data_IF_038776229456
#
_entry.id   IF_038776229456
#
_cell.length_a   1.000
_cell.length_b   1.000
_cell.length_c   1.000
_cell.angle_alpha   90.00
_cell.angle_beta   90.00
_cell.angle_gamma   90.00
#
_symmetry.space_group_name_H-M   'P 1'
#
loop_
_entity.id
_entity.type
_entity.pdbx_description
1 polymer ?
#
# COMPACT_ATOMS: atom_id res chain seq x y z
N UNK A 1 -12.32 0.22 -5.23
CA UNK A 1 -10.93 0.96 -5.07
C UNK A 1 -11.57 1.55 -3.73
N UNK A 2 -10.57 1.95 -2.32
CA UNK A 2 -11.24 2.43 -1.45
C UNK A 2 -9.61 3.58 -1.28
N UNK A 3 -9.90 4.63 -1.65
CA UNK A 3 -8.13 5.46 -1.65
C UNK A 3 -8.65 6.19 -0.07
N UNK A 4 -7.98 5.59 0.66
CA UNK A 4 -7.98 6.03 2.14
C UNK A 4 -6.69 6.94 2.19
N UNK A 5 -6.72 7.88 2.61
CA UNK A 5 -5.47 8.67 3.19
C UNK A 5 -5.01 9.97 2.15
N UNK A 6 -6.30 10.19 1.47
CA UNK A 6 -6.19 12.01 0.62
C UNK A 6 -6.28 12.61 0.93
N UNK A 7 -5.35 13.95 1.07
CA UNK A 7 -5.34 14.94 1.76
C UNK A 7 -6.48 15.73 1.25
N UNK A 8 -6.77 16.94 1.63
CA UNK A 8 -8.13 17.56 2.01
C UNK A 8 -7.87 18.50 0.29
N UNK A 9 -6.83 18.91 0.00
CA UNK A 9 -6.73 19.69 -1.73
C UNK A 9 -6.74 18.61 -2.17
N UNK A 10 -6.30 17.28 -2.35
CA UNK A 10 -6.29 16.00 -3.23
C UNK A 10 -8.12 15.69 -3.47
N UNK A 11 -8.75 15.60 -2.26
CA UNK A 11 -9.93 15.73 -2.34
C UNK A 11 -11.02 17.13 -2.93
N UNK A 12 -10.49 17.95 -2.80
CA UNK A 12 -11.17 18.89 -3.49
C UNK A 12 -10.92 19.50 -5.31
N UNK A 13 -10.23 18.79 -5.28
CA UNK A 13 -9.37 18.69 -7.35
C UNK A 13 -10.33 17.57 -7.72
N UNK A 14 -10.55 16.42 -7.10
CA UNK A 14 -11.22 15.02 -7.31
C UNK A 14 -12.95 15.26 -7.87
N UNK A 15 -12.96 16.27 -6.48
CA UNK A 15 -14.62 16.35 -6.72
C UNK A 15 -14.96 17.58 -7.73
N UNK A 16 -14.25 18.50 -7.68
CA UNK A 16 -14.50 19.74 -8.10
C UNK A 16 -15.19 20.39 -7.34
N UNK A 17 -14.68 20.23 -5.75
CA UNK A 17 -15.49 21.21 -5.07
C UNK A 17 -14.66 21.80 -4.31
N UNK A 18 -15.10 23.38 -4.00
CA UNK A 18 -14.09 24.13 -3.05
C UNK A 18 -13.53 23.90 -1.85
N UNK A 19 -11.94 23.61 -1.68
CA UNK A 19 -11.42 23.28 -0.31
C UNK A 19 -12.27 23.41 1.16
N UNK A 20 -12.90 25.14 0.74
CA UNK A 20 -13.43 25.85 2.18
C UNK A 20 -14.25 24.23 2.50
N UNK A 21 -15.68 23.76 1.48
CA UNK A 21 -16.71 23.08 1.39
C UNK A 21 -16.51 21.92 1.79
N UNK A 22 -15.11 21.31 1.99
CA UNK A 22 -14.88 19.97 2.27
C UNK A 22 -14.37 19.70 3.41
N UNK A 23 -13.31 21.20 3.96
CA UNK A 23 -13.04 21.51 5.53
C UNK A 23 -14.27 21.85 6.86
N UNK A 24 -15.54 22.11 6.07
CA UNK A 24 -16.25 22.11 6.38
C UNK A 24 -16.81 21.04 7.03
N UNK A 25 -17.39 19.91 5.54
CA UNK A 25 -17.58 18.93 5.71
C UNK A 25 -16.95 17.70 6.68
N UNK A 26 -15.79 17.80 6.98
CA UNK A 26 -14.89 17.62 7.52
C UNK A 26 -14.80 17.40 9.12
N UNK A 27 -15.16 18.91 9.98
CA UNK A 27 -15.28 19.21 10.75
C UNK A 27 -16.70 18.88 11.61
N UNK A 28 -17.65 18.79 10.47
CA UNK A 28 -19.06 18.34 10.70
C UNK A 28 -18.96 16.78 10.77
N UNK A 29 -18.41 16.18 10.08
CA UNK A 29 -18.08 15.09 10.22
C UNK A 29 -17.35 14.59 11.73
N UNK A 30 -16.51 15.16 11.81
CA UNK A 30 -15.49 15.17 13.32
C UNK A 30 -16.53 15.24 14.21
N UNK A 31 -17.43 16.06 14.80
CA UNK A 31 -17.95 16.71 15.40
C UNK A 31 -19.43 16.24 15.63
N UNK A 32 -20.18 16.12 14.29
CA UNK A 32 -21.29 15.20 14.96
C UNK A 32 -21.63 14.17 14.09
N UNK A 33 -20.99 13.30 13.67
CA UNK A 33 -20.50 11.91 12.92
C UNK A 33 -21.55 11.72 11.97
N UNK A 34 -22.50 13.53 11.29
CA UNK A 34 -23.27 12.99 10.44
C UNK A 34 -22.77 13.78 9.25
N UNK A 35 -23.08 13.40 7.63
CA UNK A 35 -22.62 14.34 6.83
C UNK A 35 -24.17 14.88 6.18
N UNK A 36 -25.20 14.48 7.30
CA UNK A 36 -26.65 14.75 6.34
C UNK A 36 -26.44 16.06 6.55
N UNK A 37 -27.31 16.99 5.45
CA UNK A 37 -28.35 18.29 5.34
C UNK A 37 -29.25 18.13 6.15
N UNK A 38 -28.99 19.68 6.92
CA UNK A 38 -29.66 19.89 7.59
C UNK A 38 -30.96 20.53 6.72
N UNK A 39 -32.14 20.86 7.42
CA UNK A 39 -33.18 20.37 6.96
C UNK A 39 -33.23 22.53 6.35
N UNK A 40 -33.24 22.54 5.43
CA UNK A 40 -33.23 24.03 4.88
C UNK A 40 -33.48 24.66 3.41
N UNK A 41 -33.65 25.81 3.48
CA UNK A 41 -34.16 26.00 1.84
C UNK A 41 -32.91 26.58 1.27
N UNK A 42 -31.75 25.59 0.60
CA UNK A 42 -30.79 26.31 0.18
C UNK A 42 -30.87 24.97 -0.95
N UNK A 43 -30.08 25.50 -2.16
CA UNK A 43 -29.46 24.73 -3.16
C UNK A 43 -29.39 23.25 -3.15
N UNK A 44 -30.01 22.27 -3.31
CA UNK A 44 -29.45 20.73 -3.42
C UNK A 44 -28.01 20.43 -3.81
N UNK A 45 -27.45 19.89 -2.87
CA UNK A 45 -25.55 19.72 -2.83
C UNK A 45 -25.80 18.47 -4.40
N UNK A 46 -25.25 18.59 -4.91
CA UNK A 46 -24.45 18.43 -6.46
C UNK A 46 -23.96 16.44 -6.13
N UNK A 47 -23.55 16.75 -5.08
CA UNK A 47 -22.31 15.10 -4.27
C UNK A 47 -23.87 14.59 -3.21
N UNK A 48 -23.91 12.81 -3.71
CA UNK A 48 -24.77 12.45 -3.05
C UNK A 48 -24.17 12.03 -2.02
N UNK A 49 -25.02 11.18 -0.90
CA UNK A 49 -24.86 11.02 0.65
C UNK A 49 -23.36 9.90 0.26
N UNK A 50 -23.57 9.01 -0.26
CA UNK A 50 -22.40 7.91 -0.61
C UNK A 50 -21.02 8.66 -0.50
N UNK A 51 -21.11 9.57 -1.88
CA UNK A 51 -20.10 10.31 -2.05
C UNK A 51 -19.39 10.92 -0.61
N UNK A 52 -20.03 11.56 -0.13
CA UNK A 52 -19.43 12.60 0.97
C UNK A 52 -19.18 11.75 1.90
N UNK A 53 -19.82 10.14 2.62
CA UNK A 53 -19.02 9.31 3.44
C UNK A 53 -18.30 9.32 3.24
N UNK A 54 -17.52 8.72 2.03
CA UNK A 54 -16.09 8.14 1.00
C UNK A 54 -15.86 8.68 1.27
N UNK A 55 -15.33 10.46 0.93
CA UNK A 55 -14.74 11.37 1.00
C UNK A 55 -14.10 11.42 2.60
N UNK A 56 -15.23 11.51 3.74
CA UNK A 56 -15.29 11.76 4.88
C UNK A 56 -14.04 10.83 5.67
N UNK A 57 -14.40 9.39 5.08
CA UNK A 57 -13.73 8.29 5.70
C UNK A 57 -12.30 8.24 5.20
N UNK A 58 -12.00 8.47 4.05
CA UNK A 58 -11.16 8.99 3.02
C UNK A 58 -9.54 9.97 3.96
N UNK A 59 -10.59 10.72 4.66
CA UNK A 59 -9.84 12.24 5.06
C UNK A 59 -9.60 11.99 5.95
N UNK A 60 -10.72 11.24 7.32
CA UNK A 60 -10.21 10.72 8.59
C UNK A 60 -9.59 9.66 9.04
N UNK A 61 -9.06 8.56 7.80
CA UNK A 61 -8.23 7.85 8.38
C UNK A 61 -6.87 8.76 8.38
N UNK A 62 -6.27 8.24 9.55
CA UNK A 62 -5.30 8.42 9.93
C UNK A 62 -4.05 8.10 8.74
N UNK A 63 -3.02 9.08 8.35
CA UNK A 63 -2.18 8.23 7.10
C UNK A 63 -1.36 7.77 8.09
N UNK A 64 -1.23 6.13 7.68
CA UNK A 64 0.18 5.44 8.24
C UNK A 64 1.13 5.83 7.78
N UNK A 65 2.15 6.27 8.79
CA UNK A 65 3.13 7.04 8.37
C UNK A 65 3.71 5.39 7.79
N UNK A 66 4.52 5.53 6.45
CA UNK A 66 5.27 4.18 5.70
C UNK A 66 6.38 3.68 6.83
N UNK A 67 6.67 4.31 7.88
CA UNK A 67 7.68 3.83 9.06
C UNK A 67 7.61 2.11 9.83
N UNK A 68 6.33 1.56 9.14
CA UNK A 68 6.26 0.12 9.71
C UNK A 68 6.15 -0.54 8.76
N UNK A 69 7.35 -0.72 7.86
CA UNK A 69 7.73 -1.47 6.69
C UNK A 69 8.47 -3.27 7.50
N UNK A 70 8.78 -3.60 8.38
CA UNK A 70 8.67 -4.40 9.52
C UNK A 70 7.44 -4.78 9.96
N UNK A 71 6.61 -5.12 9.51
CA UNK A 71 5.04 -5.69 9.95
C UNK A 71 5.49 -6.23 11.66
N UNK A 72 4.73 -5.59 12.74
CA UNK A 72 5.32 -5.43 14.10
C UNK A 72 5.41 -7.25 14.46
N UNK A 73 5.16 -8.15 13.95
CA UNK A 73 4.87 -9.67 13.85
C UNK A 73 6.69 -10.38 13.80
N UNK A 74 6.97 -9.28 12.77
CA UNK A 74 8.80 -9.64 12.54
C UNK A 74 9.34 -9.37 13.35
N UNK A 75 9.21 -8.17 13.95
CA UNK A 75 9.94 -6.96 15.28
C UNK A 75 10.35 -7.93 16.00
N UNK A 76 8.91 -8.79 16.54
CA UNK A 76 8.91 -9.46 18.08
C UNK A 76 9.97 -10.59 18.31
N UNK A 77 10.17 -9.77 20.18
CA UNK A 77 11.69 -11.03 20.18
C UNK A 77 11.32 -12.45 20.35
N UNK A 78 10.40 -12.52 20.36
CA UNK A 78 10.18 -14.42 19.78
C UNK A 78 10.33 -15.07 18.57
N UNK A 79 9.87 -13.78 17.23
CA UNK A 79 9.85 -14.04 15.79
C UNK A 79 11.99 -13.91 15.35
N UNK A 80 12.18 -12.71 16.04
CA UNK A 80 13.51 -12.64 15.91
C UNK A 80 14.28 -13.89 16.29
N UNK A 81 14.12 -14.06 17.49
CA UNK A 81 14.81 -15.08 18.05
C UNK A 81 14.63 -16.59 17.43
N UNK A 82 13.63 -16.78 16.79
CA UNK A 82 13.17 -18.22 16.25
C UNK A 82 13.97 -17.96 14.71
N UNK A 83 14.21 -16.62 14.36
CA UNK A 83 14.76 -16.82 12.84
C UNK A 83 16.28 -16.70 12.92
N UNK A 84 16.62 -16.50 14.21
CA UNK A 84 18.47 -16.22 14.03
C UNK A 84 18.87 -17.71 14.71
N UNK A 85 17.70 -18.27 15.57
CA UNK A 85 18.23 -19.63 15.53
C UNK A 85 18.05 -20.81 14.16
N UNK A 86 17.12 -20.20 14.06
CA UNK A 86 16.75 -21.52 12.77
C UNK A 86 17.47 -21.05 10.89
N UNK A 87 17.58 -19.68 10.80
CA UNK A 87 17.81 -19.27 9.73
C UNK A 87 19.12 -18.92 9.50
N UNK A 88 19.94 -19.72 8.16
CA UNK A 88 21.36 -19.21 7.96
C UNK A 88 21.38 -17.54 7.80
N UNK A 89 22.75 -17.11 8.15
CA UNK A 89 22.91 -15.46 7.74
C UNK A 89 21.48 -14.68 8.13
N UNK A 90 20.94 -14.82 8.91
CA UNK A 90 19.69 -13.85 9.42
C UNK A 90 19.63 -12.33 9.57
N UNK A 91 19.44 -11.73 8.79
CA UNK A 91 19.47 -10.31 9.17
C UNK A 91 18.65 -9.89 10.29
N UNK A 92 18.73 -9.07 11.50
CA UNK A 92 18.57 -8.82 12.19
C UNK A 92 17.50 -7.87 12.16
N UNK A 93 16.49 -7.16 12.85
CA UNK A 93 15.45 -6.20 12.68
C UNK A 93 16.27 -4.40 12.43
N UNK A 94 17.79 -4.88 13.12
CA UNK A 94 18.64 -3.56 13.27
C UNK A 94 19.25 -3.41 12.22
N UNK A 95 19.80 -4.42 11.39
CA UNK A 95 20.62 -4.63 10.14
C UNK A 95 19.47 -4.40 8.61
N UNK A 96 18.15 -4.51 8.89
CA UNK A 96 17.27 -3.98 8.08
C UNK A 96 16.76 -2.33 7.68
N UNK A 97 16.79 -1.67 6.09
CA UNK A 97 16.66 -0.59 6.57
C UNK A 97 15.04 -0.46 7.03
N UNK A 98 14.35 0.44 7.45
CA UNK A 98 13.24 0.62 7.60
C UNK A 98 12.62 1.23 5.98
N UNK A 99 11.40 0.57 5.34
CA UNK A 99 10.90 1.37 4.13
C UNK A 99 11.54 1.21 2.89
N UNK A 100 12.40 0.08 2.89
CA UNK A 100 13.21 -0.79 1.58
C UNK A 100 12.35 -1.28 0.62
N UNK A 101 11.12 -1.44 0.62
CA UNK A 101 10.78 -2.43 -0.67
C UNK A 101 11.36 -2.34 -2.00
N UNK A 102 12.31 -1.12 -2.22
CA UNK A 102 13.26 -1.62 -3.48
C UNK A 102 14.80 -3.04 -3.34
N UNK A 103 14.93 -2.82 -1.63
CA UNK A 103 15.72 -3.73 -1.85
C UNK A 103 15.37 -5.49 -1.13
N UNK A 104 14.28 -5.30 -1.55
CA UNK A 104 13.73 -6.51 -1.00
C UNK A 104 13.13 -7.38 -2.56
N UNK A 105 14.01 -8.40 -2.89
CA UNK A 105 13.75 -8.68 -4.28
C UNK A 105 12.21 -9.74 -4.23
N UNK A 106 11.43 -9.78 -2.96
CA UNK A 106 10.37 -10.68 -2.94
C UNK A 106 9.00 -9.89 -3.98
N UNK A 107 9.44 -7.95 -3.94
CA UNK A 107 8.72 -6.82 -4.72
C UNK A 107 8.73 -7.47 -5.74
N UNK A 108 9.71 -7.52 -6.72
CA UNK A 108 9.66 -7.69 -8.26
C UNK A 108 9.54 -9.17 -8.33
N UNK A 109 9.85 -10.15 -7.33
CA UNK A 109 8.73 -11.47 -7.67
C UNK A 109 7.58 -11.33 -7.82
N UNK A 110 7.00 -10.51 -7.05
CA UNK A 110 5.31 -10.40 -7.11
C UNK A 110 4.70 -9.18 -8.42
N UNK A 111 5.66 -8.46 -8.77
CA UNK A 111 5.58 -8.01 -10.19
C UNK A 111 5.68 -9.24 -11.31
N UNK A 112 6.41 -9.98 -11.51
CA UNK A 112 6.53 -10.86 -12.37
C UNK A 112 4.93 -11.70 -12.02
N UNK A 113 4.59 -12.75 -11.11
CA UNK A 113 3.62 -13.34 -10.74
C UNK A 113 2.54 -12.18 -11.11
N UNK A 114 2.06 -10.56 -10.87
CA UNK A 114 0.83 -10.26 -11.77
C UNK A 114 1.17 -10.13 -13.17
N UNK A 115 2.14 -10.02 -13.56
CA UNK A 115 2.21 -9.90 -15.27
C UNK A 115 2.04 -11.10 -15.70
N UNK A 116 2.08 -12.45 -15.12
CA UNK A 116 1.47 -13.88 -15.43
C UNK A 116 -0.13 -13.78 -15.34
N UNK A 117 -0.62 -13.53 -14.21
CA UNK A 117 -2.43 -13.69 -13.94
C UNK A 117 -2.74 -12.12 -15.08
N UNK A 118 -1.91 -10.98 -15.10
CA UNK A 118 -2.43 -10.46 -15.91
C UNK A 118 -2.87 -10.93 -17.14
N UNK A 119 -2.24 -11.91 -17.56
CA UNK A 119 -2.17 -12.97 -19.18
C UNK A 119 -2.81 -13.86 -19.52
N UNK A 120 -4.18 -14.27 -18.07
CA UNK A 120 -4.74 -14.74 -17.87
C UNK A 120 -6.16 -14.17 -18.06
N UNK A 121 -7.07 -14.86 -17.85
CA UNK A 121 -8.83 -14.31 -17.98
C UNK A 121 -8.50 -14.12 -16.22
N UNK A 122 -9.71 -12.65 -16.32
CA UNK A 122 -9.84 -12.11 -15.02
C UNK A 122 -10.89 -13.31 -14.09
N UNK A 123 -10.12 -13.14 -12.92
CA UNK A 123 -10.66 -14.45 -11.73
C UNK A 123 -11.69 -13.87 -11.15
N UNK A 124 -13.15 -14.85 -11.00
CA UNK A 124 -14.32 -13.96 -10.51
C UNK A 124 -14.67 -14.71 -9.29
N UNK A 125 -13.44 -15.57 -8.73
CA UNK A 125 -13.97 -16.12 -7.47
C UNK A 125 -12.50 -16.43 -6.31
N UNK A 126 -12.27 -16.91 -5.24
CA UNK A 126 -11.24 -17.08 -4.82
C UNK A 126 -10.13 -18.45 -5.57
N UNK A 127 -10.66 -19.25 -5.76
CA UNK A 127 -10.47 -20.37 -5.73
C UNK A 127 -9.96 -20.09 -7.51
N UNK A 128 -10.48 -19.61 -8.30
CA UNK A 128 -9.76 -19.09 -9.31
C UNK A 128 -8.23 -18.17 -9.41
N UNK A 129 -8.81 -17.30 -8.38
CA UNK A 129 -7.31 -16.76 -8.30
C UNK A 129 -6.11 -17.43 -7.99
N UNK A 130 -6.55 -18.59 -7.00
CA UNK A 130 -5.61 -19.19 -5.94
C UNK A 130 -5.25 -20.30 -7.37
N UNK A 131 -5.55 -20.86 -8.03
CA UNK A 131 -5.45 -21.15 -9.29
C UNK A 131 -4.48 -20.51 -10.24
N UNK A 132 -4.69 -19.45 -10.17
CA UNK A 132 -4.26 -18.86 -11.32
C UNK A 132 -2.26 -18.19 -10.50
N UNK A 133 -2.69 -17.85 -9.17
CA UNK A 133 -1.07 -17.61 -8.23
C UNK A 133 -0.61 -18.68 -8.59
N UNK A 134 -0.66 -20.27 -8.22
CA UNK A 134 -0.18 -21.64 -8.18
C UNK A 134 0.23 -21.74 -9.72
N UNK A 135 -0.13 -21.36 -11.33
CA UNK A 135 -0.03 -21.61 -12.63
C UNK A 135 1.32 -20.44 -12.92
N UNK A 136 0.92 -19.05 -12.34
CA UNK A 136 1.93 -18.02 -12.52
C UNK A 136 3.39 -18.04 -11.74
N UNK A 137 3.15 -18.95 -10.80
CA UNK A 137 4.50 -19.47 -9.40
C UNK A 137 5.13 -20.98 -10.53
N UNK A 138 4.29 -21.84 -11.02
CA UNK A 138 4.93 -23.01 -12.22
C UNK A 138 5.60 -21.82 -13.08
N UNK A 139 5.43 -20.86 -13.49
CA UNK A 139 5.90 -20.29 -14.69
C UNK A 139 7.25 -19.71 -15.20
N UNK A 140 7.39 -19.52 -13.22
CA UNK A 140 8.77 -18.90 -12.84
C UNK A 140 10.17 -19.79 -12.76
N UNK A 141 10.98 -19.23 -14.08
CA UNK A 141 11.68 -19.84 -14.01
C UNK A 141 13.00 -20.20 -12.92
N UNK A 142 13.72 -20.74 -12.60
CA UNK A 142 14.84 -21.06 -11.36
C UNK A 142 16.05 -19.83 -12.03
N UNK A 143 16.50 -19.45 -13.02
CA UNK A 143 16.88 -18.58 -13.60
C UNK A 143 16.70 -16.46 -13.36
N UNK A 144 15.32 -16.89 -13.34
CA UNK A 144 14.42 -15.47 -12.66
C UNK A 144 14.76 -15.00 -11.20
N UNK A 145 14.49 -16.50 -10.52
CA UNK A 145 14.88 -15.92 -9.23
C UNK A 145 16.45 -15.62 -8.63
N UNK A 146 17.14 -16.45 -9.58
CA UNK A 146 18.62 -16.55 -9.80
C UNK A 146 18.83 -14.51 -9.64
N UNK A 147 18.43 -14.83 -10.97
CA UNK A 147 18.63 -13.15 -11.45
C UNK A 147 17.90 -12.01 -9.95
N UNK A 148 16.95 -12.31 -9.27
CA UNK A 148 16.57 -11.63 -9.00
C UNK A 148 17.43 -11.04 -7.84
N UNK A 149 18.01 -12.23 -7.18
CA UNK A 149 19.12 -12.24 -6.11
C UNK A 149 20.36 -11.80 -6.79
N UNK A 150 20.90 -12.25 -7.26
CA UNK A 150 22.24 -11.72 -7.78
C UNK A 150 22.20 -10.17 -8.53
N UNK A 151 21.06 -9.49 -8.48
CA UNK A 151 21.13 -7.75 -8.60
C UNK A 151 20.63 -7.27 -7.47
N UNK A 152 20.82 -7.69 -6.86
CA UNK A 152 20.51 -7.50 -5.18
C UNK A 152 21.95 -6.11 -4.41
N UNK A 153 23.69 -7.07 -4.66
CA UNK A 153 24.62 -6.01 -4.54
C UNK A 153 24.59 -4.61 -5.65
N UNK A 154 24.07 -4.42 -6.75
CA UNK A 154 23.84 -3.77 -7.68
C UNK A 154 22.80 -2.49 -6.86
N UNK A 155 21.52 -2.65 -6.49
CA UNK A 155 20.54 -2.48 -5.79
C UNK A 155 21.44 -1.37 -4.30
N UNK A 156 22.05 -2.28 -3.63
CA UNK A 156 22.79 -2.06 -2.15
C UNK A 156 23.71 -0.61 -3.02
N UNK A 157 24.10 -0.82 -3.68
CA UNK A 157 25.43 0.33 -4.08
C UNK A 157 24.61 1.56 -5.31
N UNK A 158 23.29 1.29 -5.80
CA UNK A 158 22.45 2.51 -5.70
C UNK A 158 21.80 3.44 -4.73
N UNK A 159 21.51 2.02 -3.34
CA UNK A 159 20.62 3.21 -2.29
C UNK A 159 22.30 3.58 -1.81
N UNK A 160 23.54 3.20 -1.28
CA UNK A 160 24.60 3.76 -1.11
C UNK A 160 24.81 5.22 -1.84
N UNK A 161 24.95 5.46 -2.82
CA UNK A 161 24.68 6.30 -3.48
C UNK A 161 23.56 7.34 -3.57
N UNK A 162 22.60 6.71 -3.30
CA UNK A 162 21.70 7.92 -3.54
C UNK A 162 21.45 8.20 -1.45
N UNK A 163 22.05 7.76 -0.81
CA UNK A 163 22.64 8.19 0.56
C UNK A 163 21.17 7.70 1.55
N UNK A 164 20.91 6.59 1.01
CA UNK A 164 19.67 5.77 1.56
C UNK A 164 18.23 6.02 0.94
N UNK A 165 18.15 7.56 -0.22
CA UNK A 165 16.93 7.50 -0.79
C UNK A 165 16.73 6.30 -1.56
N UNK A 166 15.54 6.42 -2.28
CA UNK A 166 14.69 5.94 -3.05
C UNK A 166 15.43 5.50 -4.64
N UNK A 167 15.12 4.11 -5.02
CA UNK A 167 16.13 3.88 -5.98
C UNK A 167 15.51 2.92 -7.16
N UNK A 168 14.20 3.19 -6.64
CA UNK A 168 13.15 2.40 -8.08
C UNK A 168 12.93 3.72 -9.23
N UNK A 169 12.17 3.20 -10.23
CA UNK A 169 12.22 4.14 -11.55
C UNK A 169 10.59 4.31 -11.40
#
# INVERSE_FOLDING_TARGET
MVLGGMTQTCASEKLGVNIRTIRRWLSRYQNEGSLENMHGRGRKSKLTKVVKIVIAKSISKRHQSTRKLAAPAHTAKRAQEWCNTNLVEFWHKSQWPGNSPDLNPIENLWSVVKQEIELMDTPTNISMLEKYIKQARSQISPETLENLVSGMPKRMKLCIKQKGGYIGK
#
